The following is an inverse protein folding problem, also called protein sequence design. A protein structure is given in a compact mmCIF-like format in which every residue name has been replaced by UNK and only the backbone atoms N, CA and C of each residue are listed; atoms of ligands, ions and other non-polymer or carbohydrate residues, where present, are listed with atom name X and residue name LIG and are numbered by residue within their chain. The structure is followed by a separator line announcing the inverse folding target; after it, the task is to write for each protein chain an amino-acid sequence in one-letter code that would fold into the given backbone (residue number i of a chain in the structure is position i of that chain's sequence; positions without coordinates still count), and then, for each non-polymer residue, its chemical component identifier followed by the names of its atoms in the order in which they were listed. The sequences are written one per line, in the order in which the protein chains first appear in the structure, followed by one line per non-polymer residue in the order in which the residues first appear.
data_IF_948325632828
#
_entry.id   IF_948325632828
#
_cell.length_a   1.000
_cell.length_b   1.000
_cell.length_c   1.000
_cell.angle_alpha   90.00
_cell.angle_beta   90.00
_cell.angle_gamma   90.00
#
_symmetry.space_group_name_H-M   'P 1'
#
loop_
_entity.id
_entity.type
_entity.pdbx_description
1 polymer ?
#
# COMPACT_ATOMS: atom_id res chain seq x y z
N UNK A 1 -2.92 -13.50 16.28
CA UNK A 1 -2.46 -12.05 16.94
C UNK A 1 -2.91 -11.16 15.61
N UNK A 2 -3.27 -10.41 16.19
CA UNK A 2 -4.06 -8.91 15.23
C UNK A 2 -3.29 -7.66 15.67
N UNK A 3 -2.82 -7.56 14.51
CA UNK A 3 -2.55 -5.69 14.58
C UNK A 3 -2.67 -4.90 13.41
N UNK A 4 -3.24 -3.85 13.75
CA UNK A 4 -4.26 -3.06 12.35
C UNK A 4 -3.63 -1.72 12.81
N UNK A 5 -3.01 -1.19 11.80
CA UNK A 5 -1.96 0.23 11.67
C UNK A 5 -3.10 1.17 10.71
N UNK A 6 -3.76 2.39 10.90
CA UNK A 6 -4.71 2.98 10.37
C UNK A 6 -4.32 4.09 10.29
N UNK A 7 -4.24 5.31 9.45
CA UNK A 7 -4.45 6.55 8.92
C UNK A 7 -5.62 6.87 9.29
N UNK A 8 -6.10 8.01 10.22
CA UNK A 8 -6.70 8.82 10.21
C UNK A 8 -6.96 9.55 9.06
N UNK A 9 -7.70 9.24 8.58
CA UNK A 9 -8.00 10.31 7.03
C UNK A 9 -8.23 12.16 7.37
N UNK A 10 -9.26 12.19 8.39
CA UNK A 10 -9.08 13.74 8.89
C UNK A 10 -8.37 14.57 9.26
N UNK A 11 -6.90 13.83 10.22
CA UNK A 11 -6.11 14.77 11.36
C UNK A 11 -4.78 13.96 10.41
N UNK A 12 -4.75 13.18 9.59
CA UNK A 12 -3.25 12.71 9.12
C UNK A 12 -2.61 11.66 10.08
N UNK A 13 -3.59 11.23 11.62
CA UNK A 13 -2.37 10.64 12.54
C UNK A 13 -2.64 9.36 12.24
N UNK A 14 -1.57 8.52 12.72
CA UNK A 14 -1.95 6.91 12.91
C UNK A 14 -2.21 6.83 13.60
N UNK A 15 -2.78 5.49 13.75
CA UNK A 15 -3.37 4.59 15.19
C UNK A 15 -2.98 3.07 15.04
N UNK A 16 -3.00 2.34 15.58
CA UNK A 16 -2.68 1.23 15.93
C UNK A 16 -3.76 0.02 16.53
N UNK A 17 -4.11 -0.72 16.57
CA UNK A 17 -4.95 -1.49 17.16
C UNK A 17 -3.89 -2.91 17.42
N UNK A 18 -4.55 -3.62 18.86
CA UNK A 18 -4.32 -5.05 18.59
C UNK A 18 -5.72 -5.76 18.77
N UNK A 19 -6.73 -5.30 18.66
CA UNK A 19 -8.21 -6.00 18.48
C UNK A 19 -9.15 -6.00 19.94
N UNK A 20 -7.81 -4.67 21.28
CA UNK A 20 -8.91 -4.66 22.54
C UNK A 20 -8.51 -3.54 22.54
N UNK A 21 -7.68 -2.42 22.35
CA UNK A 21 -7.31 -0.88 22.12
C UNK A 21 -6.92 -0.32 21.23
N UNK A 22 -7.56 0.74 20.61
CA UNK A 22 -6.90 1.63 20.12
C UNK A 22 -5.94 2.26 20.29
N UNK A 23 -4.64 2.69 20.35
CA UNK A 23 -3.58 4.05 20.41
C UNK A 23 -2.61 4.96 19.69
N UNK A 24 -2.73 5.75 19.57
CA UNK A 24 -1.47 6.54 18.92
C UNK A 24 -0.33 6.02 18.31
N UNK A 25 -0.45 6.32 17.44
CA UNK A 25 0.85 5.54 16.79
C UNK A 25 2.27 6.19 16.22
N UNK A 26 3.53 6.00 16.53
CA UNK A 26 4.27 6.83 15.93
C UNK A 26 4.62 7.17 14.58
N UNK A 27 4.23 8.00 13.81
CA UNK A 27 4.21 8.34 12.49
C UNK A 27 5.01 7.38 12.11
N UNK A 28 6.31 7.54 12.03
CA UNK A 28 8.17 7.47 11.42
C UNK A 28 7.75 5.54 11.49
N UNK A 29 7.17 5.40 12.41
CA UNK A 29 7.25 3.66 11.93
C UNK A 29 5.96 3.15 11.42
N UNK A 30 4.74 3.84 11.42
CA UNK A 30 3.87 3.49 10.77
C UNK A 30 3.91 3.48 9.20
N UNK A 31 4.96 4.60 9.18
CA UNK A 31 5.13 4.76 7.17
C UNK A 31 5.83 4.08 7.13
N UNK A 32 7.33 3.35 7.92
CA UNK A 32 8.04 2.59 7.82
C UNK A 32 7.54 1.01 7.43
N UNK A 33 6.01 0.70 7.94
CA UNK A 33 5.39 -0.15 8.11
C UNK A 33 4.57 0.03 6.06
N UNK A 34 4.12 0.93 6.03
CA UNK A 34 3.75 1.09 5.01
C UNK A 34 4.87 0.93 3.51
N UNK A 35 6.44 1.86 3.83
CA UNK A 35 7.16 1.80 2.72
C UNK A 35 7.39 0.09 2.44
N UNK A 36 7.32 -0.62 4.10
CA UNK A 36 8.11 -2.66 3.39
C UNK A 36 6.72 -2.91 2.92
N UNK A 37 5.77 -3.17 3.36
CA UNK A 37 4.53 -3.74 1.85
C UNK A 37 4.72 -2.91 0.67
N UNK A 38 4.88 -1.80 0.52
CA UNK A 38 5.05 -1.00 -0.95
C UNK A 38 6.17 -1.45 -1.88
N UNK A 39 7.14 -1.90 -0.63
CA UNK A 39 8.90 -2.74 -1.50
C UNK A 39 8.50 -4.13 -1.48
N UNK A 40 7.62 -4.91 -1.48
CA UNK A 40 7.33 -6.28 -1.27
C UNK A 40 8.02 -7.08 -2.68
N UNK A 41 9.14 -7.53 -2.67
CA UNK A 41 9.22 -8.12 -4.20
C UNK A 41 8.56 -9.85 -4.43
N UNK A 42 8.47 -10.46 -4.83
CA UNK A 42 8.16 -11.68 -4.98
C UNK A 42 9.70 -12.32 -5.63
N UNK A 43 10.50 -13.32 -5.04
CA UNK A 43 11.85 -14.04 -5.02
C UNK A 43 11.47 -14.86 -6.74
N UNK A 44 10.10 -15.62 -6.39
CA UNK A 44 9.81 -16.76 -7.72
C UNK A 44 8.71 -16.99 -7.81
N UNK A 45 8.32 -17.27 -9.22
CA UNK A 45 7.14 -18.19 -9.53
C UNK A 45 6.86 -19.31 -9.48
N UNK A 46 5.80 -20.03 -8.54
CA UNK A 46 6.03 -21.57 -8.21
C UNK A 46 5.26 -22.47 -8.67
N UNK A 47 3.76 -21.63 -9.28
CA UNK A 47 2.49 -22.67 -9.87
C UNK A 47 1.85 -21.81 -10.26
N UNK A 48 1.13 -21.52 -11.67
CA UNK A 48 0.40 -20.91 -12.28
C UNK A 48 -1.32 -21.38 -12.11
N UNK A 49 -1.43 -22.37 -11.45
CA UNK A 49 -3.09 -22.86 -11.35
C UNK A 49 -2.96 -23.71 -10.25
N UNK A 50 -2.64 -23.34 -8.87
CA UNK A 50 -2.58 -24.47 -8.04
C UNK A 50 -3.98 -24.47 -7.73
N UNK A 51 -4.31 -26.00 -7.58
CA UNK A 51 -5.59 -26.73 -6.94
C UNK A 51 -5.75 -26.99 -5.67
N UNK A 52 -4.45 -27.34 -4.95
CA UNK A 52 -3.99 -27.98 -3.75
C UNK A 52 -3.59 -26.70 -3.20
N UNK A 53 -3.93 -26.00 -2.21
CA UNK A 53 -3.53 -24.50 -1.35
C UNK A 53 -2.42 -25.43 -0.40
N UNK A 54 -3.15 -26.64 0.39
CA UNK A 54 -2.45 -26.98 1.44
C UNK A 54 -1.37 -28.01 1.32
N UNK A 55 -0.62 -27.81 -0.37
CA UNK A 55 0.72 -28.23 -1.00
C UNK A 55 1.52 -27.33 0.12
N UNK A 56 1.33 -25.83 -0.24
CA UNK A 56 1.87 -24.56 0.25
C UNK A 56 1.68 -23.80 1.68
N UNK A 57 0.99 -24.57 2.49
CA UNK A 57 0.10 -24.27 3.94
C UNK A 57 -0.66 -23.08 3.56
N UNK A 58 -1.25 -22.49 2.42
CA UNK A 58 -2.20 -21.06 2.13
C UNK A 58 -3.52 -22.02 2.75
N UNK A 59 -4.12 -23.24 2.93
CA UNK A 59 -5.21 -23.65 3.88
C UNK A 59 -4.97 -23.31 5.27
N UNK A 60 -4.19 -23.44 5.61
CA UNK A 60 -3.82 -22.68 7.21
C UNK A 60 -2.98 -21.80 7.22
N UNK A 61 -2.80 -20.35 6.60
CA UNK A 61 -1.47 -19.87 6.58
C UNK A 61 -0.85 -19.25 7.85
N UNK A 62 0.18 -19.47 7.65
CA UNK A 62 1.28 -18.67 8.73
C UNK A 62 1.05 -17.22 8.94
N UNK A 63 0.31 -16.57 8.01
CA UNK A 63 -0.17 -15.07 8.23
C UNK A 63 -0.87 -14.32 6.87
N UNK A 64 -1.68 -13.37 7.34
CA UNK A 64 -2.73 -12.90 6.54
C UNK A 64 -2.32 -11.51 6.41
N UNK A 65 -2.06 -10.60 5.92
CA UNK A 65 -1.57 -9.27 5.60
C UNK A 65 -2.94 -8.91 4.48
N UNK A 66 -4.00 -8.03 5.21
CA UNK A 66 -4.52 -7.29 4.33
C UNK A 66 -4.32 -5.91 4.19
N UNK A 67 -4.18 -4.78 2.91
CA UNK A 67 -3.97 -3.56 3.09
C UNK A 67 -5.30 -3.26 2.28
N UNK A 68 -5.74 -1.96 2.35
CA UNK A 68 -7.03 -1.22 2.20
C UNK A 68 -6.07 0.10 1.64
N UNK A 69 -6.24 0.39 0.50
CA UNK A 69 -5.44 1.74 0.16
C UNK A 69 -6.62 2.21 -0.91
N UNK A 70 -6.31 3.61 -1.73
CA UNK A 70 -6.57 4.04 -2.42
C UNK A 70 -5.92 4.32 -3.70
N UNK A 71 -6.66 4.18 -5.33
CA UNK A 71 -5.80 4.55 -6.51
C UNK A 71 -6.38 5.12 -6.88
N UNK A 72 -6.14 6.47 -7.81
CA UNK A 72 -6.57 7.02 -8.87
C UNK A 72 -6.94 6.09 -9.69
N UNK A 73 -8.73 6.17 -10.24
CA UNK A 73 -9.17 5.31 -11.48
C UNK A 73 -8.31 6.22 -12.73
N UNK A 74 -7.86 5.48 -13.44
CA UNK A 74 -7.27 5.10 -14.84
C UNK A 74 -8.28 5.86 -16.09
N UNK A 75 -8.81 6.67 -15.96
CA UNK A 75 -9.49 7.18 -17.30
C UNK A 75 -9.16 6.76 -18.53
N UNK A 76 -9.16 5.34 -18.99
CA UNK A 76 -8.59 4.91 -20.21
C UNK A 76 -9.46 5.57 -20.86
N UNK A 77 -8.72 6.56 -21.67
CA UNK A 77 -9.21 6.91 -23.06
C UNK A 77 -8.65 6.22 -23.95
N UNK A 78 -9.41 5.06 -24.36
CA UNK A 78 -9.36 4.49 -25.40
C UNK A 78 -8.85 5.78 -26.91
N UNK A 79 -7.77 5.93 -27.15
CA UNK A 79 -7.84 6.32 -28.55
C UNK A 79 -7.75 5.06 -29.62
N UNK A 80 -8.67 5.10 -30.07
CA UNK A 80 -8.75 4.29 -31.54
C UNK A 80 -8.29 5.29 -32.94
N UNK A 81 -6.51 5.13 -32.66
CA UNK A 81 -5.91 4.88 -33.95
C UNK A 81 -6.22 4.13 -34.92
N UNK A 82 -7.12 5.48 -35.87
CA UNK A 82 -7.95 4.80 -37.33
C UNK A 82 -6.78 5.85 -37.55
N UNK A 83 -5.92 4.83 -38.53
CA UNK A 83 -4.79 5.67 -39.80
C UNK A 83 -5.72 5.57 -40.76
N UNK A 84 -5.93 6.72 -41.50
CA UNK A 84 -6.32 6.63 -42.67
C UNK A 84 -5.59 8.68 -42.97
N UNK A 85 -4.74 8.54 -44.38
CA UNK A 85 -3.83 8.89 -45.02
C UNK A 85 -4.62 9.85 -45.70
N UNK A 86 -3.91 11.73 -45.69
CA UNK A 86 -4.07 12.10 -46.90
C UNK A 86 -3.98 13.40 -47.32
N UNK A 87 -2.42 14.19 -47.04
CA UNK A 87 -2.37 15.64 -47.63
C UNK A 87 -2.73 16.73 -47.99
N UNK A 88 -2.35 18.07 -47.73
CA UNK A 88 -2.14 19.21 -48.56
C UNK A 88 -2.76 20.21 -47.99
N UNK A 89 -1.82 21.47 -47.31
CA UNK A 89 -1.51 22.63 -47.88
C UNK A 89 -2.84 23.49 -47.28
N UNK A 90 -2.47 24.61 -46.67
CA UNK A 90 -2.49 26.07 -46.41
C UNK A 90 -2.65 26.60 -45.14
N UNK A 91 -1.81 27.55 -45.14
CA UNK A 91 -2.23 28.76 -43.77
C UNK A 91 -3.23 29.52 -43.31
N UNK A 92 -3.71 29.74 -42.33
CA UNK A 92 -4.04 31.13 -41.48
C UNK A 92 -4.49 31.04 -39.98
N UNK A 93 -3.44 31.90 -39.69
CA UNK A 93 -4.00 33.14 -38.18
C UNK A 93 -4.55 32.21 -37.35
N UNK A 94 -3.58 32.12 -36.38
CA UNK A 94 -3.28 32.43 -34.76
C UNK A 94 -5.24 32.61 -34.49
N UNK A 95 -5.03 31.90 -33.69
CA UNK A 95 -6.31 32.55 -32.83
C UNK A 95 -5.93 31.80 -31.26
N UNK A 96 -5.49 32.32 -30.39
CA UNK A 96 -5.41 31.99 -28.84
C UNK A 96 -6.68 31.76 -28.20
N UNK A 97 -6.94 30.53 -28.17
CA UNK A 97 -8.53 29.68 -27.25
C UNK A 97 -7.14 29.19 -25.89
N UNK A 98 -7.45 30.06 -25.16
CA UNK A 98 -7.00 30.01 -23.53
C UNK A 98 -8.40 28.75 -23.53
N UNK A 99 -8.04 27.10 -23.64
CA UNK A 99 -8.30 26.62 -22.96
C UNK A 99 -8.62 26.69 -21.77
N UNK A 100 -9.36 26.85 -20.47
CA UNK A 100 -9.42 26.31 -19.37
C UNK A 100 -9.47 25.19 -18.96
N UNK A 101 -8.22 24.96 -18.56
CA UNK A 101 -8.06 22.99 -18.15
C UNK A 101 -8.77 23.25 -17.23
N UNK A 102 -10.26 23.27 -16.57
CA UNK A 102 -10.58 22.66 -15.72
C UNK A 102 -9.74 21.11 -15.19
N UNK A 103 -8.73 21.03 -14.48
CA UNK A 103 -7.98 19.68 -12.89
C UNK A 103 -9.09 19.06 -13.25
N UNK A 104 -9.90 17.92 -13.51
CA UNK A 104 -10.81 17.04 -13.15
C UNK A 104 -9.82 16.49 -12.43
N UNK A 105 -10.47 16.61 -10.53
CA UNK A 105 -9.68 16.22 -9.66
C UNK A 105 -9.89 14.74 -9.73
N UNK A 106 -8.76 14.05 -9.31
CA UNK A 106 -8.46 12.47 -9.98
C UNK A 106 -9.71 11.59 -9.03
N UNK A 107 -10.50 10.87 -9.99
CA UNK A 107 -10.78 10.02 -8.99
C UNK A 107 -10.48 8.55 -7.62
N UNK A 108 -10.68 8.55 -6.91
CA UNK A 108 -10.07 7.46 -5.83
C UNK A 108 -10.96 6.47 -5.75
N UNK A 109 -10.32 5.24 -6.13
CA UNK A 109 -10.83 4.19 -5.66
C UNK A 109 -10.90 3.31 -4.46
N UNK A 110 -11.48 2.89 -3.93
CA UNK A 110 -11.25 2.29 -2.78
C UNK A 110 -10.75 0.24 -3.38
N UNK A 111 -9.57 0.52 -2.48
CA UNK A 111 -8.93 -0.75 -3.26
C UNK A 111 -8.31 -1.98 -1.82
N UNK A 112 -8.36 -3.15 -1.97
CA UNK A 112 -8.12 -4.21 -0.90
C UNK A 112 -7.04 -4.65 -1.75
N UNK A 113 -5.79 -5.54 -1.20
CA UNK A 113 -4.96 -6.57 -1.77
C UNK A 113 -5.02 -7.40 -0.13
N UNK A 114 -4.98 -8.79 -0.22
CA UNK A 114 -4.82 -9.44 0.66
C UNK A 114 -3.73 -10.95 0.59
N UNK A 115 -2.55 -10.78 1.15
CA UNK A 115 -1.44 -11.25 0.85
C UNK A 115 -1.49 -12.74 2.09
N UNK A 116 -1.84 -13.55 1.53
CA UNK A 116 -1.44 -14.96 2.55
C UNK A 116 -0.48 -15.84 1.98
N UNK A 117 0.43 -15.57 3.49
CA UNK A 117 1.46 -16.39 3.57
C UNK A 117 1.71 -17.36 4.12
N UNK A 118 2.11 -18.54 3.38
CA UNK A 118 2.20 -20.21 3.74
C UNK A 118 3.43 -20.79 4.71
N UNK A 119 3.81 -21.82 4.35
CA UNK A 119 4.66 -22.45 4.90
C UNK A 119 5.70 -21.84 3.82
N UNK A 120 7.12 -22.87 4.29
CA UNK A 120 8.38 -22.22 4.44
C UNK A 120 9.10 -22.78 2.84
N UNK A 121 8.86 -22.09 2.14
CA UNK A 121 10.07 -22.75 0.97
C UNK A 121 11.54 -22.52 0.65
N UNK A 122 12.05 -23.07 -0.04
CA UNK A 122 13.44 -23.19 -0.82
C UNK A 122 13.92 -21.63 0.12
N UNK A 123 15.47 -21.98 -0.10
CA UNK A 123 16.56 -20.18 0.29
C UNK A 123 15.81 -19.13 0.99
N UNK A 124 15.19 -19.40 2.31
CA UNK A 124 14.54 -18.52 3.17
C UNK A 124 13.49 -18.05 2.46
N UNK A 125 12.78 -18.84 2.26
CA UNK A 125 11.63 -18.07 1.54
C UNK A 125 10.46 -18.47 2.03
N UNK A 126 8.67 -18.08 1.67
CA UNK A 126 7.64 -18.22 2.04
C UNK A 126 6.76 -18.36 0.69
N UNK A 127 6.13 -19.46 0.70
CA UNK A 127 4.98 -19.50 -0.39
C UNK A 127 4.12 -18.18 0.09
N UNK A 128 3.29 -17.70 -0.92
CA UNK A 128 2.56 -16.61 -0.86
C UNK A 128 1.33 -16.73 -2.01
N UNK A 129 0.32 -15.90 -1.99
CA UNK A 129 -0.24 -15.82 -2.57
C UNK A 129 -1.30 -14.43 -2.22
N UNK A 130 -1.74 -13.99 -3.66
CA UNK A 130 -2.06 -12.46 -3.43
C UNK A 130 -4.21 -12.48 -3.66
N UNK A 131 -4.56 -12.26 -3.10
CA UNK A 131 -6.29 -11.74 -3.19
C UNK A 131 -7.01 -13.52 -3.73
N UNK A 132 -8.06 -13.57 -5.05
CA UNK A 132 -8.20 -14.89 -5.02
C UNK A 132 -7.66 -15.60 -6.29
N UNK A 133 -6.41 -15.12 -6.44
CA UNK A 133 -5.33 -15.61 -7.39
C UNK A 133 -5.41 -17.13 -7.25
N UNK A 134 -4.99 -17.78 -8.41
CA UNK A 134 -4.33 -18.88 -7.89
C UNK A 134 -3.27 -19.69 -8.21
N UNK A 135 -2.34 -18.46 -8.56
CA UNK A 135 -0.97 -17.96 -8.79
C UNK A 135 -0.64 -18.34 -7.24
N UNK A 136 0.67 -18.88 -7.58
CA UNK A 136 2.11 -18.98 -5.81
C UNK A 136 3.20 -18.91 -6.66
N UNK A 137 3.81 -17.87 -5.64
CA UNK A 137 4.98 -17.37 -5.65
C UNK A 137 5.58 -17.25 -4.21
N UNK A 138 6.92 -16.89 -4.09
CA UNK A 138 7.50 -16.79 -2.75
C UNK A 138 8.18 -15.08 -2.52
N UNK A 139 8.09 -15.51 -1.41
CA UNK A 139 8.63 -13.91 -1.34
C UNK A 139 9.76 -14.37 0.22
N UNK A 140 10.78 -13.68 -0.04
CA UNK A 140 12.01 -13.72 1.46
C UNK A 140 11.41 -13.55 2.41
N UNK A 141 11.55 -14.50 3.35
CA UNK A 141 11.56 -14.43 4.67
C UNK A 141 12.07 -12.83 5.53
N UNK A 142 13.12 -12.50 4.89
CA UNK A 142 13.62 -11.11 5.41
C UNK A 142 12.60 -9.92 5.05
N UNK A 143 11.86 -10.19 4.28
CA UNK A 143 10.80 -9.00 3.83
C UNK A 143 9.63 -9.04 4.61
N UNK A 144 9.14 -10.66 4.30
CA UNK A 144 8.26 -10.94 5.26
C UNK A 144 8.43 -10.73 6.61
N UNK A 145 9.26 -10.70 7.14
CA UNK A 145 9.47 -9.96 8.85
C UNK A 145 9.21 -9.32 8.90
N UNK A 146 9.77 -8.08 8.61
CA UNK A 146 9.47 -6.55 8.11
C UNK A 146 8.04 -6.46 8.92
N UNK A 147 7.18 -7.50 8.55
CA UNK A 147 5.89 -7.22 8.96
C UNK A 147 4.85 -8.01 9.49
N UNK A 148 5.69 -8.96 9.90
CA UNK A 148 4.93 -10.21 10.57
C UNK A 148 5.63 -9.94 11.80
N UNK A 149 6.28 -9.62 12.07
CA UNK A 149 6.96 -10.22 13.68
C UNK A 149 6.96 -8.74 14.46
N UNK A 150 6.07 -7.79 13.79
CA UNK A 150 5.88 -6.56 14.85
C UNK A 150 4.76 -6.93 15.56
N UNK A 151 4.79 -6.06 16.42
CA UNK A 151 4.31 -6.05 17.89
C UNK A 151 3.16 -4.87 18.36
N UNK A 152 2.61 -4.69 18.90
CA UNK A 152 1.89 -2.97 19.13
C UNK A 152 2.37 -2.63 19.82
N UNK A 153 3.77 -3.10 20.64
CA UNK A 153 4.56 -1.76 21.40
C UNK A 153 5.76 -1.10 20.36
N UNK A 154 5.84 -1.85 19.22
CA UNK A 154 6.45 -1.50 18.03
C UNK A 154 6.15 -0.11 17.69
N UNK A 155 4.85 0.04 17.48
CA UNK A 155 4.21 1.55 17.34
C UNK A 155 3.88 2.12 18.50
N UNK A 156 3.81 2.24 19.58
CA UNK A 156 3.80 3.24 20.68
C UNK A 156 4.36 4.45 20.23
N UNK A 157 3.99 5.58 20.30
CA UNK A 157 4.22 6.92 20.33
C UNK A 157 5.01 7.30 21.43
N UNK A 158 6.25 7.33 21.80
CA UNK A 158 6.80 7.89 23.43
C UNK A 158 6.98 9.25 23.38
N UNK A 159 6.31 10.22 22.19
CA UNK A 159 6.49 11.44 22.57
C UNK A 159 5.89 11.94 23.42
N UNK A 160 6.56 12.72 24.35
CA UNK A 160 5.87 13.29 25.53
C UNK A 160 4.94 14.48 25.52
N UNK A 161 5.49 15.55 24.53
CA UNK A 161 4.55 16.34 24.03
C UNK A 161 4.53 16.68 22.41
N UNK A 162 3.33 17.27 22.12
CA UNK A 162 3.31 17.18 21.05
C UNK A 162 3.08 19.09 20.64
N UNK A 163 3.81 19.97 21.66
CA UNK A 163 3.75 21.21 21.47
C UNK A 163 4.57 21.71 20.89
N UNK A 164 4.46 22.25 19.39
CA UNK A 164 5.70 22.75 18.29
C UNK A 164 6.39 23.97 18.91
N UNK A 165 7.61 23.91 18.95
CA UNK A 165 8.64 25.07 19.44
C UNK A 165 8.58 26.16 18.55
N UNK A 166 7.61 26.46 17.47
CA UNK A 166 6.82 27.51 17.39
C UNK A 166 6.04 28.08 17.95
N UNK A 167 4.68 27.00 18.78
CA UNK A 167 4.11 27.55 19.68
C UNK A 167 4.04 27.91 21.16
N UNK A 168 5.84 27.58 21.69
CA UNK A 168 6.26 27.14 22.81
C UNK A 168 6.25 29.27 23.40
N UNK A 169 5.19 29.75 24.31
CA UNK A 169 5.84 30.98 24.42
C UNK A 169 6.81 30.71 26.06
N UNK A 170 6.40 29.90 26.40
CA UNK A 170 7.78 29.59 28.29
C UNK A 170 7.63 28.42 28.44
N UNK A 171 9.19 27.88 28.55
CA UNK A 171 9.52 27.10 29.54
C UNK A 171 10.48 27.37 30.75
N UNK A 172 9.85 26.31 31.85
CA UNK A 172 10.06 26.73 33.63
C UNK A 172 10.49 25.28 33.47
N UNK A 173 11.64 25.26 34.36
CA UNK A 173 12.39 24.23 34.79
C UNK A 173 13.06 24.30 35.93
N UNK A 174 12.69 23.68 37.37
CA UNK A 174 12.62 23.79 38.53
C UNK A 174 13.56 22.62 38.86
#
# INVERSE_FOLDING_TARGET
KLLEVEQDSDTGLWEFSDGNATEKADSAKASSLASAISSLEYSEFVDYNCTDESKYGLDKPYAVITVDYQEEEETSSEEETSTENEEETEETETAETETDEEEEEPVLVDKQLVLCVGDEGEEDTRYVKVNDSNEIYTISQEQLSSLTDKEPSDFWDLTVSYVSVNDLETLKVE
#
